data_IF_471058106727
#
_entry.id   IF_471058106727
#
_cell.length_a   1.000
_cell.length_b   1.000
_cell.length_c   1.000
_cell.angle_alpha   90.00
_cell.angle_beta   90.00
_cell.angle_gamma   90.00
#
_symmetry.space_group_name_H-M   'P 1'
#
loop_
_entity.id
_entity.type
_entity.pdbx_description
1 polymer ?
#
# COMPACT_ATOMS: atom_id res chain seq x y z
N UNK A 1 1.40 1.56 3.75
CA UNK A 1 0.86 1.00 4.68
C UNK A 1 0.85 1.71 6.35
N UNK A 2 0.59 2.13 7.33
CA UNK A 2 1.12 2.99 8.76
C UNK A 2 1.69 1.32 9.30
N UNK A 3 2.24 1.15 10.24
CA UNK A 3 3.04 0.71 10.92
C UNK A 3 1.92 0.05 11.80
N UNK A 4 1.40 1.11 12.37
CA UNK A 4 0.01 0.28 13.16
C UNK A 4 -0.96 -0.68 12.96
N UNK A 5 -0.99 -0.34 12.11
CA UNK A 5 -2.00 -1.56 10.82
C UNK A 5 -0.94 -2.97 10.53
N UNK A 6 0.17 -2.94 10.25
CA UNK A 6 1.26 -3.54 10.09
C UNK A 6 1.29 -4.91 11.58
N UNK A 7 1.15 -3.77 12.69
CA UNK A 7 1.46 -4.83 13.68
C UNK A 7 0.40 -5.74 13.76
N UNK A 8 -0.89 -5.33 13.43
CA UNK A 8 -1.98 -5.82 13.64
C UNK A 8 -2.27 -7.02 12.65
N UNK A 9 -1.32 -7.22 11.85
CA UNK A 9 -1.80 -8.34 10.48
C UNK A 9 -0.67 -9.31 11.19
N UNK A 10 0.21 -9.25 12.42
CA UNK A 10 0.78 -10.67 12.76
C UNK A 10 1.79 -11.23 11.92
N UNK A 11 2.94 -10.32 11.23
CA UNK A 11 3.45 -10.93 10.37
C UNK A 11 5.22 -10.75 10.41
N UNK A 12 5.52 -11.78 10.88
CA UNK A 12 6.74 -11.75 11.40
C UNK A 12 8.29 -11.55 10.85
N UNK A 13 8.20 -11.48 9.62
CA UNK A 13 9.27 -11.17 9.07
C UNK A 13 8.99 -9.71 8.00
N UNK A 14 9.95 -8.50 8.40
CA UNK A 14 10.48 -7.77 7.76
C UNK A 14 11.75 -7.34 7.25
N UNK A 15 12.01 -7.05 6.10
CA UNK A 15 13.54 -6.41 5.90
C UNK A 15 13.46 -5.12 6.28
N UNK A 16 14.31 -3.96 6.74
CA UNK A 16 14.52 -3.13 7.04
C UNK A 16 14.62 -2.39 6.41
N UNK A 17 14.06 -1.59 5.67
CA UNK A 17 14.75 -0.85 4.32
C UNK A 17 14.11 0.68 5.00
N UNK A 18 15.69 1.42 5.08
CA UNK A 18 15.35 2.32 5.58
C UNK A 18 15.33 3.21 4.35
N UNK A 19 14.29 4.02 3.91
CA UNK A 19 13.86 4.99 2.53
C UNK A 19 13.17 6.28 3.41
N UNK A 20 13.76 7.40 2.36
CA UNK A 20 12.81 8.72 2.96
C UNK A 20 12.12 9.13 1.79
N UNK A 21 10.83 8.81 2.03
CA UNK A 21 9.73 9.73 1.06
C UNK A 21 9.56 11.26 1.70
N UNK A 22 9.34 11.78 0.42
CA UNK A 22 8.85 13.51 0.45
C UNK A 22 7.45 13.07 0.07
N UNK A 23 6.66 13.90 0.83
CA UNK A 23 5.41 13.45 0.43
C UNK A 23 4.88 14.99 -0.20
N UNK A 24 3.55 15.01 -0.97
CA UNK A 24 3.26 16.15 -1.57
C UNK A 24 2.80 17.57 -0.99
N UNK A 25 2.71 17.38 0.69
CA UNK A 25 2.83 18.22 1.61
C UNK A 25 3.98 18.78 2.03
N UNK A 26 5.35 18.25 1.86
CA UNK A 26 6.90 18.36 1.66
C UNK A 26 6.92 17.92 3.37
N UNK A 27 6.36 17.03 3.85
CA UNK A 27 6.60 16.13 4.89
C UNK A 27 7.00 15.00 4.63
N UNK A 28 7.78 14.58 5.42
CA UNK A 28 9.29 13.23 5.58
C UNK A 28 8.26 12.33 6.12
N UNK A 29 8.42 11.08 5.77
CA UNK A 29 8.07 10.13 6.24
C UNK A 29 8.59 8.83 6.67
N UNK A 30 9.51 8.16 7.45
CA UNK A 30 10.55 7.20 7.69
C UNK A 30 9.98 5.89 7.21
N UNK A 31 9.81 5.21 5.98
CA UNK A 31 10.01 4.13 5.91
C UNK A 31 10.18 3.29 7.28
N UNK A 32 9.87 1.95 7.50
CA UNK A 32 10.53 1.49 8.76
C UNK A 32 10.69 -0.23 7.85
N UNK A 33 10.20 -0.36 7.02
CA UNK A 33 10.04 -1.66 6.57
C UNK A 33 9.57 -1.41 4.84
N UNK A 34 9.99 -2.87 3.91
CA UNK A 34 9.06 -3.49 2.73
C UNK A 34 8.84 -4.55 3.16
N UNK A 35 7.60 -4.87 2.70
CA UNK A 35 6.69 -6.55 2.82
C UNK A 35 6.55 -6.79 1.43
N UNK A 36 7.20 -7.41 1.04
CA UNK A 36 7.07 -8.20 -0.23
C UNK A 36 5.60 -9.62 -0.63
N UNK A 37 5.31 -9.63 -1.01
CA UNK A 37 4.66 -10.93 -1.20
C UNK A 37 2.95 -11.18 -0.35
N UNK A 38 2.79 -9.93 0.03
CA UNK A 38 1.12 -10.16 0.76
C UNK A 38 0.25 -10.48 -0.48
N UNK A 39 -0.54 -11.04 0.35
CA UNK A 39 -1.93 -11.58 -0.18
C UNK A 39 -2.77 -10.97 0.06
N UNK A 40 -3.37 -9.91 -0.45
CA UNK A 40 -4.75 -8.98 -0.76
C UNK A 40 -5.73 -9.40 -1.70
N UNK A 41 -6.79 -9.51 -0.72
CA UNK A 41 -8.16 -9.47 -1.67
C UNK A 41 -9.02 -8.22 -2.02
N UNK A 42 -8.65 -8.48 -3.11
CA UNK A 42 -9.30 -7.23 -3.93
C UNK A 42 -10.98 -7.64 -4.63
N UNK A 43 -12.38 -7.31 -3.58
CA UNK A 43 -13.22 -8.22 -4.15
C UNK A 43 -13.42 -9.64 -4.38
N UNK A 44 -13.09 -10.14 -5.47
CA UNK A 44 -12.87 -11.68 -6.26
C UNK A 44 -11.83 -11.72 -6.07
N UNK A 45 -11.03 -11.45 -6.17
CA UNK A 45 -9.64 -11.98 -7.04
C UNK A 45 -8.10 -11.75 -5.73
N UNK A 46 -7.73 -12.26 -5.29
CA UNK A 46 -6.21 -12.47 -4.58
C UNK A 46 -5.16 -12.00 -5.46
N UNK A 47 -4.10 -10.53 -4.93
CA UNK A 47 -3.09 -10.29 -5.44
C UNK A 47 -1.74 -10.64 -4.85
N UNK A 48 -0.68 -10.79 -5.35
CA UNK A 48 0.39 -10.25 -4.25
C UNK A 48 0.96 -9.05 -4.25
N UNK A 49 0.80 -8.73 -3.23
CA UNK A 49 1.30 -6.90 -3.64
C UNK A 49 2.47 -6.91 -2.31
N UNK A 50 3.56 -5.69 -2.80
CA UNK A 50 4.50 -5.52 -1.92
C UNK A 50 4.43 -4.43 -0.81
N UNK A 51 4.13 -3.97 -0.38
CA UNK A 51 3.80 -3.01 1.00
C UNK A 51 5.23 -2.19 1.43
N UNK A 52 5.19 -0.89 1.32
CA UNK A 52 5.85 -0.01 1.24
C UNK A 52 5.24 0.56 2.99
N UNK A 53 6.04 0.32 4.50
CA UNK A 53 5.12 0.61 5.75
C UNK A 53 5.95 1.68 6.24
N UNK A 54 5.43 2.25 7.03
CA UNK A 54 5.40 3.68 7.08
C UNK A 54 5.56 4.23 8.86
N UNK A 55 5.80 5.03 9.53
CA UNK A 55 5.65 5.47 10.32
C UNK A 55 5.14 7.00 10.49
N UNK A 56 3.57 6.89 10.33
CA UNK A 56 3.25 7.95 10.64
C UNK A 56 1.72 8.07 11.69
N UNK A 57 1.42 8.98 12.00
CA UNK A 57 0.25 8.86 12.75
C UNK A 57 -1.02 8.75 11.83
N UNK A 58 -2.30 7.54 12.31
CA UNK A 58 -3.71 7.13 12.41
C UNK A 58 -4.50 8.08 11.79
N UNK A 59 -4.44 9.15 10.91
CA UNK A 59 -5.46 9.72 10.66
C UNK A 59 -6.38 8.72 9.98
N UNK A 60 -7.85 9.15 9.95
CA UNK A 60 -8.66 8.64 10.31
C UNK A 60 -9.02 7.40 9.12
N UNK A 61 -8.83 7.84 7.93
CA UNK A 61 -8.28 7.52 6.70
C UNK A 61 -7.35 6.67 6.08
N UNK A 62 -7.75 4.96 6.28
CA UNK A 62 -6.41 3.96 6.05
C UNK A 62 -5.95 4.56 4.22
N UNK A 63 -4.86 4.93 4.65
CA UNK A 63 -4.31 5.55 3.31
C UNK A 63 -3.31 4.44 2.63
N UNK A 64 -4.14 3.70 1.88
CA UNK A 64 -3.71 2.58 1.31
C UNK A 64 -3.29 3.29 -0.08
N UNK A 65 -1.72 3.49 -0.45
CA UNK A 65 -1.61 3.68 -1.65
C UNK A 65 -1.33 2.40 -2.72
N UNK A 66 -2.30 2.40 -3.88
CA UNK A 66 -1.90 1.39 -4.86
C UNK A 66 -0.49 1.78 -5.70
N UNK A 67 0.41 1.78 -5.49
CA UNK A 67 1.58 1.80 -6.67
C UNK A 67 0.89 1.43 -8.11
N UNK A 68 1.53 2.38 -9.00
CA UNK A 68 1.79 1.61 -10.59
C UNK A 68 1.83 0.22 -11.19
N UNK A 69 2.92 -0.46 -10.40
CA UNK A 69 3.20 -2.09 -10.27
C UNK A 69 1.78 -2.55 -9.98
N UNK A 70 0.95 -2.32 -8.80
CA UNK A 70 0.36 -2.97 -8.78
C UNK A 70 -1.01 -2.55 -10.09
N UNK A 71 -1.33 -1.73 -10.02
CA UNK A 71 -2.48 -1.22 -11.11
C UNK A 71 -2.18 -2.28 -12.45
N UNK A 72 -0.93 -1.82 -12.82
CA UNK A 72 -0.41 -2.75 -13.92
C UNK A 72 -0.84 -4.18 -14.01
N UNK A 73 -0.36 -4.86 -12.48
CA UNK A 73 -0.52 -5.94 -12.77
C UNK A 73 -2.39 -6.18 -12.41
N UNK A 74 -3.08 -5.94 -12.26
CA UNK A 74 -4.48 -5.96 -12.30
C UNK A 74 -5.07 -5.70 -13.51
N UNK A 75 -4.29 -5.30 -14.38
CA UNK A 75 -4.71 -4.37 -15.20
C UNK A 75 -6.16 -3.47 -15.48
N UNK A 76 -5.73 -2.16 -14.42
CA UNK A 76 -6.42 -1.38 -13.43
C UNK A 76 -7.44 -0.87 -14.81
N UNK A 77 -8.24 -0.25 -14.62
CA UNK A 77 -8.74 1.00 -15.35
C UNK A 77 -9.36 1.38 -14.40
N UNK A 78 -9.06 2.89 -14.00
CA UNK A 78 -9.63 4.12 -13.55
C UNK A 78 -10.14 4.72 -14.05
N UNK A 79 -11.85 4.77 -13.99
CA UNK A 79 -12.89 6.13 -14.46
C UNK A 79 -12.71 7.07 -13.22
N UNK A 80 -12.15 8.20 -13.34
CA UNK A 80 -11.92 8.94 -11.95
C UNK A 80 -13.28 10.00 -12.42
N UNK A 81 -13.91 10.21 -12.95
CA UNK A 81 -15.07 11.29 -13.08
C UNK A 81 -16.56 9.63 -11.94
N UNK A 82 -16.06 9.00 -12.45
CA UNK A 82 -17.56 8.08 -11.11
C UNK A 82 -16.53 7.73 -10.09
N UNK A 83 -15.52 7.35 -10.10
CA UNK A 83 -14.38 6.74 -8.77
C UNK A 83 -14.52 5.39 -8.82
N UNK A 84 -14.66 4.82 -9.91
CA UNK A 84 -14.64 3.54 -10.40
C UNK A 84 -13.00 2.54 -10.93
N UNK A 85 -12.79 1.61 -9.64
CA UNK A 85 -11.88 1.34 -10.38
C UNK A 85 -11.51 -0.02 -11.07
N UNK A 86 -12.09 -1.12 -12.09
CA UNK A 86 -12.17 -1.56 -12.73
C UNK A 86 -10.48 -2.86 -13.13
N UNK A 87 -10.70 -3.89 -12.24
CA UNK A 87 -9.71 -4.88 -13.03
C UNK A 87 -9.69 -6.06 -13.75
N UNK A 88 -9.30 -6.17 -14.58
CA UNK A 88 -9.08 -7.04 -16.11
C UNK A 88 -8.60 -7.92 -16.03
N UNK A 89 -7.99 -8.44 -14.92
CA UNK A 89 -6.58 -9.79 -14.66
C UNK A 89 -8.18 -10.81 -15.26
#
# INVERSE_FOLDING_TARGET
>A
MPLSNFKRLDIREIQPTYVNLQMNDRSFTYRKAVIDDVLINVNKFIFPIDFIILDMDESREILLILGIPFLATCKAIIDVQKGELTMRI
#
